data_IF_480917690350
#
_entry.id   IF_480917690350
#
_cell.length_a   1.000
_cell.length_b   1.000
_cell.length_c   1.000
_cell.angle_alpha   90.00
_cell.angle_beta   90.00
_cell.angle_gamma   90.00
#
_symmetry.space_group_name_H-M   'P 1'
#
loop_
_entity.id
_entity.type
_entity.pdbx_description
1 polymer ?
#
# COMPACT_ATOMS: atom_id res chain seq x y z
N UNK A 1 17.28 35.92 -5.51
CA UNK A 1 16.42 34.20 -6.01
C UNK A 1 17.29 33.50 -6.40
N UNK A 2 18.22 32.52 -5.84
CA UNK A 2 18.98 31.72 -6.76
C UNK A 2 18.21 30.50 -7.03
N UNK A 3 18.14 30.16 -8.46
CA UNK A 3 17.11 29.31 -9.03
C UNK A 3 17.43 27.46 -8.55
N UNK A 4 16.58 26.75 -8.25
CA UNK A 4 16.54 25.62 -7.47
C UNK A 4 17.29 24.78 -8.23
N UNK A 5 17.44 25.13 -10.03
CA UNK A 5 18.38 24.07 -10.56
C UNK A 5 19.57 23.98 -10.45
N UNK A 6 20.56 23.92 -9.62
CA UNK A 6 21.49 23.53 -9.42
C UNK A 6 22.07 22.70 -7.54
N UNK A 7 21.38 22.78 -6.86
CA UNK A 7 20.90 22.28 -5.50
C UNK A 7 19.98 20.98 -5.74
N UNK A 8 20.77 19.10 -5.46
CA UNK A 8 20.25 18.15 -5.40
C UNK A 8 20.25 18.40 -4.08
N UNK A 9 18.63 17.50 -3.71
CA UNK A 9 17.69 18.13 -2.49
C UNK A 9 18.55 16.97 -1.27
N UNK A 10 18.31 17.00 0.28
CA UNK A 10 18.94 16.43 0.90
C UNK A 10 17.19 15.44 1.26
N UNK A 11 17.50 13.92 1.18
CA UNK A 11 16.13 13.37 1.21
C UNK A 11 16.46 12.40 2.66
N UNK A 12 14.92 12.37 3.35
CA UNK A 12 15.33 11.42 4.75
C UNK A 12 13.93 10.54 4.26
N UNK A 13 14.49 9.26 4.79
CA UNK A 13 13.46 8.29 4.39
C UNK A 13 13.01 7.71 5.91
N UNK A 14 11.90 7.95 6.65
CA UNK A 14 11.95 8.23 7.88
C UNK A 14 10.56 7.15 8.42
N UNK A 15 11.18 5.87 9.26
CA UNK A 15 10.49 4.56 9.21
C UNK A 15 9.85 4.10 10.82
N UNK A 16 9.25 3.58 11.07
CA UNK A 16 9.21 2.84 12.44
C UNK A 16 10.21 1.59 12.60
N UNK A 17 10.83 1.94 13.43
CA UNK A 17 11.93 0.68 13.68
C UNK A 17 11.76 0.14 14.77
N UNK A 18 11.98 -1.34 14.76
CA UNK A 18 11.67 -2.63 15.74
C UNK A 18 10.06 -2.28 15.54
N UNK A 19 9.29 -2.01 14.84
CA UNK A 19 7.81 -2.56 14.29
C UNK A 19 7.78 -4.33 15.07
N UNK A 20 6.66 -3.97 15.72
CA UNK A 20 6.27 -5.01 16.62
C UNK A 20 4.93 -5.20 15.73
N UNK A 21 4.31 -4.21 14.89
CA UNK A 21 2.75 -4.88 14.30
C UNK A 21 3.29 -5.83 12.68
N UNK A 22 4.66 -4.98 12.10
CA UNK A 22 4.97 -5.77 10.46
C UNK A 22 6.07 -4.96 10.06
N UNK A 23 6.77 -6.48 9.36
CA UNK A 23 7.99 -5.81 8.46
C UNK A 23 7.86 -4.92 7.44
N UNK A 24 6.72 -4.42 6.71
CA UNK A 24 6.43 -4.04 5.44
C UNK A 24 6.97 -2.49 5.57
N UNK A 25 6.47 -1.86 6.34
CA UNK A 25 7.09 -0.30 6.38
C UNK A 25 8.50 -0.45 6.16
N UNK A 26 9.39 -1.17 7.10
CA UNK A 26 10.46 -1.07 7.29
C UNK A 26 11.37 -1.85 6.00
N UNK A 27 11.10 -2.43 5.00
CA UNK A 27 11.23 -3.37 4.28
C UNK A 27 11.00 -2.31 2.98
N UNK A 28 10.06 -1.34 2.64
CA UNK A 28 9.92 -0.53 1.50
C UNK A 28 10.84 0.94 1.89
N UNK A 29 11.36 1.39 3.36
CA UNK A 29 11.78 1.87 3.81
C UNK A 29 13.28 1.84 3.44
N UNK A 30 13.92 0.25 3.12
CA UNK A 30 15.51 0.22 3.37
C UNK A 30 15.00 0.18 1.09
N UNK A 31 13.83 -0.27 1.06
CA UNK A 31 14.47 -0.59 -0.48
C UNK A 31 14.47 1.24 -0.93
N UNK A 32 13.60 1.84 -0.90
CA UNK A 32 13.04 2.96 -1.17
C UNK A 32 14.37 3.88 -0.99
N UNK A 33 14.56 3.97 0.09
CA UNK A 33 16.26 4.71 0.89
C UNK A 33 17.46 4.33 0.10
N UNK A 34 17.38 2.98 -0.34
CA UNK A 34 18.96 2.66 -1.69
C UNK A 34 18.68 2.88 -2.62
N UNK A 35 17.46 3.03 -3.10
CA UNK A 35 16.91 3.39 -4.77
C UNK A 35 16.96 4.89 -4.93
N UNK A 36 16.90 5.56 -3.99
CA UNK A 36 17.27 7.22 -3.89
C UNK A 36 18.08 7.52 -3.52
N UNK A 37 19.57 6.85 -3.11
CA UNK A 37 20.75 6.89 -2.76
C UNK A 37 21.32 6.68 -4.13
N UNK A 38 20.96 5.69 -4.76
CA UNK A 38 21.22 5.00 -5.97
C UNK A 38 20.91 5.92 -7.34
N UNK A 39 20.06 6.60 -7.35
CA UNK A 39 19.26 7.69 -8.38
C UNK A 39 20.46 8.60 -8.98
N UNK A 40 21.10 9.31 -8.12
CA UNK A 40 21.30 10.31 -8.57
C UNK A 40 21.18 11.68 -8.59
N UNK A 41 19.63 11.59 -8.49
CA UNK A 41 18.61 12.93 -8.17
C UNK A 41 18.63 13.48 -7.01
N UNK A 42 19.72 13.07 -5.59
CA UNK A 42 19.69 13.53 -4.29
C UNK A 42 21.03 13.77 -3.93
N UNK A 43 21.52 14.72 -3.32
CA UNK A 43 22.77 15.12 -3.02
C UNK A 43 23.31 14.24 -1.77
N UNK A 44 22.28 13.43 -0.33
CA UNK A 44 22.09 13.02 0.47
C UNK A 44 21.35 11.61 0.88
N UNK A 45 20.92 10.66 1.00
CA UNK A 45 19.91 10.04 1.67
C UNK A 45 19.83 9.65 2.80
N UNK A 46 19.41 10.17 3.87
CA UNK A 46 19.16 9.41 5.32
C UNK A 46 18.42 8.35 5.34
N UNK A 47 18.01 7.17 6.00
CA UNK A 47 17.82 6.30 6.23
C UNK A 47 17.37 6.59 7.89
N UNK A 48 16.40 6.94 8.33
CA UNK A 48 16.08 7.38 9.57
C UNK A 48 14.78 6.82 10.64
N UNK A 49 15.53 5.68 11.48
CA UNK A 49 14.79 4.89 12.17
C UNK A 49 14.24 5.68 13.21
N UNK A 50 12.79 5.70 13.94
CA UNK A 50 12.16 6.45 15.00
C UNK A 50 11.46 5.58 15.68
N UNK A 51 12.18 5.24 16.74
CA UNK A 51 11.56 4.42 18.08
C UNK A 51 10.09 4.82 18.61
N UNK A 52 8.99 4.60 18.69
CA UNK A 52 7.48 4.78 19.15
C UNK A 52 7.29 5.22 20.55
N UNK A 53 8.57 4.76 21.55
CA UNK A 53 8.84 4.96 23.17
C UNK A 53 8.82 6.30 23.43
N UNK A 54 8.13 7.42 23.86
CA UNK A 54 8.54 8.72 24.28
C UNK A 54 9.96 9.19 25.14
N UNK A 55 10.27 7.93 25.76
CA UNK A 55 11.77 8.04 26.70
C UNK A 55 12.69 7.54 25.74
N UNK A 56 12.83 7.26 24.67
CA UNK A 56 14.22 6.34 23.72
C UNK A 56 14.37 7.64 22.23
N UNK A 57 13.89 8.48 22.73
CA UNK A 57 14.50 9.68 21.32
C UNK A 57 15.96 10.18 21.86
N UNK A 58 16.19 9.57 22.76
CA UNK A 58 17.80 10.51 22.73
C UNK A 58 18.78 10.37 21.82
N UNK A 59 19.54 10.70 21.26
CA UNK A 59 20.41 10.61 20.31
C UNK A 59 21.81 9.30 21.14
N UNK A 60 21.04 8.24 20.83
CA UNK A 60 22.17 6.92 20.94
C UNK A 60 23.03 7.21 20.05
N UNK A 61 24.73 7.00 20.44
CA UNK A 61 25.48 6.66 19.45
C UNK A 61 25.51 5.58 18.86
N UNK A 62 25.71 4.46 17.99
CA UNK A 62 25.54 3.66 16.74
C UNK A 62 27.05 2.73 17.54
N UNK A 63 26.59 1.75 17.83
CA UNK A 63 27.85 0.59 17.42
C UNK A 63 27.38 0.26 15.78
N UNK A 64 28.30 0.07 15.41
CA UNK A 64 28.22 0.28 13.64
C UNK A 64 28.10 -1.65 13.39
N UNK A 65 27.01 -2.36 13.57
CA UNK A 65 27.10 -3.67 13.13
C UNK A 65 25.69 -3.77 12.67
N UNK A 66 25.26 -2.72 11.56
CA UNK A 66 24.36 -3.35 10.58
C UNK A 66 24.35 -4.57 9.69
N UNK A 67 24.28 -5.33 9.90
CA UNK A 67 24.15 -6.23 8.17
C UNK A 67 23.02 -5.56 7.29
N UNK A 68 24.33 -5.63 6.38
CA UNK A 68 24.02 -4.64 5.01
C UNK A 68 22.72 -4.98 4.19
N UNK A 69 21.91 -4.01 4.08
CA UNK A 69 20.74 -4.16 3.17
C UNK A 69 20.94 -4.52 1.98
N UNK A 70 20.48 -5.36 1.10
CA UNK A 70 20.46 -5.21 -0.37
C UNK A 70 19.28 -5.58 -1.13
N UNK A 71 19.24 -4.60 -2.01
CA UNK A 71 17.94 -4.36 -2.64
C UNK A 71 18.26 -4.43 -4.50
N UNK A 72 17.16 -5.33 -4.82
CA UNK A 72 16.99 -5.24 -6.47
C UNK A 72 16.10 -3.88 -7.20
N UNK A 73 16.78 -3.50 -8.00
CA UNK A 73 15.90 -2.35 -7.86
C UNK A 73 15.68 -3.05 -9.57
N UNK A 74 14.25 -2.15 -9.85
CA UNK A 74 13.52 -2.32 -11.01
C UNK A 74 14.06 -2.43 -12.49
N UNK A 75 15.17 -2.01 -12.86
CA UNK A 75 16.40 -2.04 -13.93
C UNK A 75 16.89 -3.33 -13.48
N UNK A 76 16.56 -3.63 -12.61
CA UNK A 76 18.17 -5.14 -12.71
C UNK A 76 19.09 -4.84 -11.85
N UNK A 77 19.15 -3.45 -11.28
CA UNK A 77 20.45 -3.14 -10.49
C UNK A 77 20.68 -3.82 -9.16
N UNK A 78 21.39 -4.57 -8.79
CA UNK A 78 21.94 -4.80 -7.14
C UNK A 78 22.25 -3.53 -6.59
N UNK A 79 21.81 -3.34 -5.41
CA UNK A 79 22.19 -2.38 -4.55
C UNK A 79 22.53 -2.46 -3.03
N UNK A 80 23.20 -2.27 -2.40
CA UNK A 80 24.30 -2.54 -1.75
C UNK A 80 24.69 -1.82 -0.34
N UNK A 81 23.79 -1.92 0.62
CA UNK A 81 24.05 -0.50 1.75
C UNK A 81 25.52 -0.13 1.99
N UNK A 82 26.61 -0.93 2.00
CA UNK A 82 27.73 -0.88 2.33
C UNK A 82 28.72 -0.45 0.99
N UNK A 83 28.33 -0.74 0.13
CA UNK A 83 28.45 -0.38 -1.32
C UNK A 83 28.76 1.63 -1.76
N UNK A 84 27.14 1.59 -0.93
CA UNK A 84 26.82 3.10 -1.03
C UNK A 84 27.93 4.07 -0.68
N UNK A 85 28.37 5.10 -1.42
CA UNK A 85 29.56 5.98 -0.03
C UNK A 85 28.35 6.66 0.81
N UNK A 86 29.08 7.29 2.28
CA UNK A 86 28.73 7.62 3.44
C UNK A 86 28.12 9.06 3.22
N UNK A 87 28.55 9.77 1.92
CA UNK A 87 28.21 10.89 1.40
C UNK A 87 26.93 10.71 0.90
N UNK A 88 26.70 9.71 0.39
CA UNK A 88 25.22 9.50 -0.36
C UNK A 88 24.53 8.74 0.04
N UNK A 89 24.53 8.05 1.22
CA UNK A 89 23.62 7.18 1.87
C UNK A 89 24.51 6.90 3.71
N UNK A 90 23.24 7.24 4.22
CA UNK A 90 23.81 7.48 5.92
C UNK A 90 22.24 6.16 6.48
N UNK A 91 22.42 5.36 7.34
CA UNK A 91 21.39 4.70 8.10
C UNK A 91 21.90 5.43 9.59
N UNK A 92 20.72 5.97 10.51
CA UNK A 92 20.90 6.30 11.62
C UNK A 92 19.80 6.56 12.42
N UNK A 93 19.84 6.73 13.42
CA UNK A 93 18.54 6.79 14.55
C UNK A 93 17.76 8.12 14.95
N UNK A 94 19.10 9.21 14.54
CA UNK A 94 19.26 10.37 14.95
C UNK A 94 18.61 11.30 14.29
N UNK A 95 17.44 11.53 14.89
CA UNK A 95 16.19 12.62 14.35
C UNK A 95 16.88 14.06 14.05
N UNK A 96 17.58 14.57 14.56
CA UNK A 96 18.37 15.59 14.39
C UNK A 96 19.08 15.95 12.85
N UNK A 97 18.94 14.74 12.27
CA UNK A 97 19.72 14.75 10.48
C UNK A 97 18.56 15.14 9.95
N UNK A 98 17.20 15.22 10.50
CA UNK A 98 16.19 14.94 9.68
C UNK A 98 15.97 17.12 9.40
N UNK A 99 16.71 18.03 10.17
CA UNK A 99 16.72 19.51 10.51
C UNK A 99 17.25 19.63 9.06
N UNK A 100 18.44 18.99 8.57
CA UNK A 100 19.01 18.97 7.59
C UNK A 100 18.56 18.73 6.15
N UNK A 101 17.37 18.07 5.93
CA UNK A 101 16.73 17.77 4.85
C UNK A 101 15.76 18.50 4.13
N UNK A 102 15.40 18.34 2.92
CA UNK A 102 14.72 19.57 2.36
C UNK A 102 13.70 18.36 1.93
N UNK A 103 13.27 16.81 2.20
CA UNK A 103 12.02 16.38 1.52
C UNK A 103 12.18 14.97 2.19
N UNK A 104 11.37 14.66 3.41
CA UNK A 104 11.01 13.60 4.15
C UNK A 104 9.66 13.18 3.51
N UNK A 105 10.20 11.23 3.72
CA UNK A 105 9.82 10.10 2.80
C UNK A 105 9.15 9.48 4.24
N UNK A 106 7.80 9.46 4.87
CA UNK A 106 7.21 9.04 5.95
C UNK A 106 6.53 7.76 5.52
N UNK A 107 7.16 6.56 6.15
CA UNK A 107 6.87 5.19 6.31
C UNK A 107 6.92 4.73 7.74
N UNK A 108 5.86 5.34 8.29
CA UNK A 108 5.57 5.19 9.82
C UNK A 108 4.60 4.32 9.92
N UNK A 109 4.16 3.78 10.86
CA UNK A 109 3.21 3.25 11.51
C UNK A 109 2.00 3.75 11.43
N UNK A 110 0.71 3.92 11.08
CA UNK A 110 -0.71 4.59 10.56
C UNK A 110 -0.80 5.14 11.90
N UNK A 111 -0.88 4.67 12.94
CA UNK A 111 -1.08 4.71 14.72
C UNK A 111 -0.09 5.68 15.41
N UNK A 112 1.37 5.46 14.90
CA UNK A 112 1.84 6.64 15.66
C UNK A 112 2.48 8.00 14.21
N UNK A 113 2.02 7.59 13.32
CA UNK A 113 2.26 8.80 12.19
C UNK A 113 2.41 10.20 12.74
N UNK A 114 0.82 10.36 13.19
CA UNK A 114 0.61 11.64 13.79
C UNK A 114 1.67 12.41 15.24
N UNK A 115 1.38 11.39 16.04
CA UNK A 115 2.38 11.67 17.12
C UNK A 115 3.75 11.90 17.13
N UNK A 116 4.20 10.81 16.11
CA UNK A 116 5.88 10.86 15.57
C UNK A 116 5.85 12.64 15.21
N UNK A 117 4.84 12.54 13.87
CA UNK A 117 4.85 14.32 13.60
C UNK A 117 4.96 15.01 14.10
N UNK A 118 3.78 15.03 15.17
CA UNK A 118 3.72 16.05 16.33
C UNK A 118 5.28 16.38 17.30
N UNK A 119 5.75 15.52 17.44
CA UNK A 119 7.37 15.20 18.33
C UNK A 119 8.12 15.65 17.38
N UNK A 120 8.37 15.43 16.01
CA UNK A 120 9.36 16.08 15.19
C UNK A 120 9.01 17.89 14.81
N UNK A 121 8.01 17.95 14.88
CA UNK A 121 7.52 19.54 14.84
C UNK A 121 7.74 20.08 16.06
N UNK A 122 7.31 20.12 17.54
CA UNK A 122 7.77 20.65 18.74
C UNK A 122 9.55 20.49 18.54
N UNK A 123 9.86 19.16 18.49
CA UNK A 123 11.79 19.12 18.63
C UNK A 123 12.17 20.09 17.46
N UNK A 124 11.76 19.87 16.08
CA UNK A 124 12.65 20.77 15.61
C UNK A 124 12.35 22.26 15.44
N UNK A 125 11.18 23.00 16.11
CA UNK A 125 11.12 24.13 16.05
C UNK A 125 10.38 24.77 14.96
N UNK A 126 9.80 26.42 14.57
CA UNK A 126 9.69 26.72 13.40
C UNK A 126 10.92 26.87 12.12
N UNK A 127 10.44 26.54 11.22
CA UNK A 127 11.26 26.88 10.08
C UNK A 127 11.75 28.22 10.22
N UNK A 128 13.14 28.98 9.96
CA UNK A 128 12.88 29.69 9.61
C UNK A 128 12.39 30.77 8.66
N UNK A 129 12.08 32.07 8.81
CA UNK A 129 11.20 32.56 7.55
C UNK A 129 11.99 32.43 6.01
N UNK A 130 13.20 32.64 6.14
CA UNK A 130 14.34 32.57 5.30
C UNK A 130 14.51 31.35 4.26
N UNK A 131 13.97 29.97 4.97
CA UNK A 131 14.21 28.71 4.74
C UNK A 131 13.27 28.55 3.90
N UNK A 132 13.78 27.52 2.90
CA UNK A 132 12.56 26.95 1.70
C UNK A 132 11.60 26.00 2.48
N UNK A 133 10.04 26.38 2.46
CA UNK A 133 9.26 25.39 3.28
C UNK A 133 9.18 24.00 2.74
N UNK A 134 9.96 23.05 3.86
CA UNK A 134 10.31 21.51 4.01
C UNK A 134 9.11 21.02 3.18
N UNK A 135 9.17 19.50 2.05
CA UNK A 135 8.29 18.82 1.42
C UNK A 135 8.52 17.89 2.46
N UNK A 136 6.95 17.53 2.84
CA UNK A 136 7.28 16.40 3.14
C UNK A 136 5.55 15.03 2.60
N UNK A 137 6.54 14.08 2.47
CA UNK A 137 5.34 13.00 1.64
C UNK A 137 4.98 11.51 2.44
N UNK A 138 3.94 11.78 3.00
CA UNK A 138 3.60 10.20 3.32
C UNK A 138 3.34 8.73 2.14
N UNK A 139 4.07 8.24 1.70
CA UNK A 139 3.75 6.76 1.32
C UNK A 139 2.59 6.09 1.93
N UNK A 140 2.17 5.83 3.20
CA UNK A 140 1.47 5.28 3.57
C UNK A 140 0.21 4.89 2.96
N UNK A 141 0.34 3.53 2.69
CA UNK A 141 -1.25 3.04 1.78
C UNK A 141 -2.66 3.30 2.69
N UNK A 142 -3.03 3.36 4.18
CA UNK A 142 -4.05 2.68 4.51
C UNK A 142 -5.16 4.61 4.14
N UNK A 143 -5.98 4.21 4.91
CA UNK A 143 -7.00 4.90 4.66
C UNK A 143 -7.34 6.48 5.60
N UNK A 144 -6.21 6.42 6.62
CA UNK A 144 -6.45 7.16 7.45
C UNK A 144 -5.41 8.83 7.18
N UNK A 145 -5.86 9.46 8.33
CA UNK A 145 -6.31 10.78 8.33
C UNK A 145 -5.25 11.78 7.39
N UNK A 146 -5.38 12.77 6.36
CA UNK A 146 -4.83 12.89 5.65
C UNK A 146 -5.24 14.64 6.48
N UNK A 147 -6.21 15.17 7.27
CA UNK A 147 -6.77 16.27 7.36
C UNK A 147 -5.13 16.80 8.62
N UNK A 148 -5.24 15.48 9.64
CA UNK A 148 -4.67 16.07 10.85
C UNK A 148 -2.80 16.22 10.49
N UNK A 149 -2.15 15.10 9.29
CA UNK A 149 -1.06 15.64 9.17
C UNK A 149 -1.13 16.80 8.31
N UNK A 150 -2.16 17.60 8.29
CA UNK A 150 -1.40 18.67 7.62
C UNK A 150 -1.91 20.01 8.73
N UNK A 151 -2.19 19.18 9.72
CA UNK A 151 -2.39 19.92 11.16
C UNK A 151 -1.26 19.93 11.97
N UNK A 152 -0.67 18.97 11.92
CA UNK A 152 0.85 18.63 13.04
C UNK A 152 2.00 19.53 12.35
N UNK A 153 1.71 19.49 11.11
CA UNK A 153 2.85 20.20 10.08
C UNK A 153 2.63 21.32 9.54
N UNK A 154 1.76 22.57 10.33
CA UNK A 154 1.38 23.55 9.56
C UNK A 154 2.51 24.94 8.29
N UNK A 155 3.98 24.23 9.01
CA UNK A 155 4.86 25.37 8.45
C UNK A 155 5.48 24.48 6.96
N UNK A 156 5.27 23.22 6.73
CA UNK A 156 5.43 22.37 5.93
C UNK A 156 4.90 22.47 4.25
N UNK A 157 5.17 21.14 3.71
CA UNK A 157 3.85 21.49 2.25
C UNK A 157 4.21 19.62 2.21
N UNK A 158 3.01 19.46 3.11
CA UNK A 158 2.42 17.82 3.49
C UNK A 158 1.91 17.23 1.81
N UNK A 159 2.54 16.65 0.64
CA UNK A 159 1.88 15.93 -0.02
C UNK A 159 1.45 14.21 0.11
N UNK A 160 0.01 14.00 -0.18
CA UNK A 160 -0.53 13.12 0.44
C UNK A 160 -0.26 12.13 -1.00
N UNK A 161 0.03 10.59 -0.19
CA UNK A 161 0.27 9.78 -1.41
C UNK A 161 0.32 8.30 -0.95
N UNK A 162 0.82 7.65 -1.81
CA UNK A 162 0.95 5.76 -1.17
C UNK A 162 2.16 5.32 -2.14
N UNK A 163 2.81 3.92 -1.80
CA UNK A 163 3.23 3.12 -2.39
C UNK A 163 2.41 2.10 -3.00
N UNK A 164 2.18 2.03 -4.31
CA UNK A 164 0.73 0.35 -4.46
C UNK A 164 1.45 -0.74 -5.12
N UNK A 165 3.13 -0.95 -4.03
CA UNK A 165 3.36 -2.22 -4.23
C UNK A 165 4.16 -2.53 -2.74
N UNK A 166 4.05 -3.91 -2.20
CA UNK A 166 5.02 -4.22 -1.31
C UNK A 166 6.30 -4.24 -1.53
N UNK A 167 7.62 -4.42 -0.39
CA UNK A 167 8.53 -4.56 -0.87
C UNK A 167 8.75 -5.98 -0.02
N UNK A 168 9.32 -6.97 -0.81
CA UNK A 168 9.50 -8.52 -0.13
C UNK A 168 10.97 -8.88 0.01
N UNK A 169 11.41 -9.82 1.16
CA UNK A 169 12.75 -10.22 1.30
C UNK A 169 13.07 -11.45 0.38
N UNK A 170 13.98 -11.58 -0.74
CA UNK A 170 13.99 -12.91 -0.96
C UNK A 170 14.73 -13.95 -0.39
N UNK A 171 14.82 -14.98 -0.82
CA UNK A 171 15.48 -16.18 -0.08
C UNK A 171 16.69 -16.00 0.05
N UNK A 172 17.14 -14.49 -0.46
CA UNK A 172 18.84 -14.37 0.22
C UNK A 172 19.26 -13.58 0.50
N UNK A 173 17.63 -12.65 0.96
CA UNK A 173 18.02 -11.73 1.67
C UNK A 173 17.85 -10.16 0.79
N UNK A 174 17.51 -10.46 -0.18
CA UNK A 174 17.48 -8.96 -1.13
C UNK A 174 15.87 -8.56 -1.04
N UNK A 175 15.80 -7.60 -1.20
CA UNK A 175 14.47 -6.66 -1.00
C UNK A 175 14.26 -6.34 -2.53
N UNK A 176 12.87 -7.06 -3.09
CA UNK A 176 11.94 -6.28 -4.19
C UNK A 176 11.11 -5.89 -4.46
N UNK A 177 10.32 -5.01 -5.34
CA UNK A 177 8.97 -5.16 -5.12
C UNK A 177 8.52 -6.26 -5.57
N UNK A 178 7.20 -6.41 -4.97
CA UNK A 178 6.58 -8.04 -4.89
C UNK A 178 5.72 -7.65 -6.27
N UNK A 179 5.24 -6.49 -6.69
CA UNK A 179 4.53 -6.19 -8.02
C UNK A 179 5.11 -4.74 -8.80
N UNK A 180 4.09 -4.74 -10.06
CA UNK A 180 5.12 -3.78 -10.85
C UNK A 180 3.87 -2.47 -10.34
N UNK A 181 3.54 -2.24 -9.09
CA UNK A 181 2.91 -0.92 -8.74
C UNK A 181 3.51 -0.12 -8.73
N UNK A 182 3.22 1.28 -8.30
CA UNK A 182 4.04 2.76 -8.79
C UNK A 182 3.96 3.52 -7.34
N UNK A 183 4.26 4.54 -7.23
CA UNK A 183 3.91 5.32 -5.98
C UNK A 183 2.97 6.33 -6.83
N UNK A 184 1.89 6.94 -5.80
CA UNK A 184 1.38 8.00 -6.33
C UNK A 184 1.28 9.05 -5.20
N UNK A 185 0.63 10.17 -5.91
CA UNK A 185 0.35 11.85 -4.95
C UNK A 185 -1.30 12.30 -5.67
N UNK A 186 -1.78 13.06 -4.84
CA UNK A 186 -2.05 13.98 -4.74
C UNK A 186 -1.79 15.04 -5.88
N UNK A 187 -2.77 15.50 -7.11
CA UNK A 187 -2.59 15.77 -7.83
C UNK A 187 -2.10 18.08 -7.07
N UNK A 188 -0.90 18.31 -7.09
CA UNK A 188 -0.25 19.27 -6.49
C UNK A 188 -1.12 20.60 -7.18
N UNK A 189 -1.62 21.42 -6.20
CA UNK A 189 -2.35 23.09 -6.67
C UNK A 189 -1.15 23.71 -6.96
N UNK A 190 -1.76 25.00 -7.40
CA UNK A 190 -0.55 25.99 -8.00
C UNK A 190 0.53 26.48 -6.84
N UNK A 191 -0.26 26.14 -5.70
CA UNK A 191 0.62 26.39 -4.26
C UNK A 191 1.62 25.91 -3.90
N UNK A 192 1.74 24.32 -4.45
CA UNK A 192 2.54 23.33 -4.21
C UNK A 192 3.87 23.40 -5.17
N UNK A 193 3.72 24.09 -6.16
CA UNK A 193 4.59 24.10 -7.51
C UNK A 193 6.01 23.32 -6.87
N UNK A 194 6.22 24.44 -5.92
CA UNK A 194 7.90 24.22 -5.28
C UNK A 194 8.21 22.76 -5.03
N UNK A 195 6.91 22.13 -5.08
CA UNK A 195 7.57 20.36 -4.15
C UNK A 195 7.66 19.45 -5.64
N UNK A 196 7.13 19.75 -6.96
CA UNK A 196 7.68 18.98 -8.33
C UNK A 196 8.94 18.27 -8.08
N UNK A 197 10.26 18.71 -7.35
CA UNK A 197 11.20 17.77 -7.73
C UNK A 197 11.05 16.51 -6.40
N UNK A 198 10.39 17.12 -5.80
CA UNK A 198 10.19 15.58 -5.02
C UNK A 198 9.90 14.07 -5.81
N UNK A 199 8.82 14.57 -6.30
CA UNK A 199 8.40 13.64 -8.08
C UNK A 199 9.54 12.94 -8.79
N UNK A 200 10.54 14.20 -9.34
CA UNK A 200 11.53 13.62 -9.94
C UNK A 200 12.80 13.03 -8.80
N UNK A 201 12.80 12.98 -7.68
CA UNK A 201 13.59 12.49 -6.70
C UNK A 201 12.75 10.74 -6.61
N UNK A 202 11.47 10.35 -6.51
CA UNK A 202 11.10 9.35 -6.48
C UNK A 202 11.02 8.74 -8.19
N UNK A 203 10.79 9.40 -9.08
CA UNK A 203 11.05 8.38 -10.68
C UNK A 203 12.53 8.81 -10.85
N UNK A 204 13.55 8.71 -10.01
CA UNK A 204 14.67 8.58 -10.25
C UNK A 204 15.01 7.15 -9.62
N UNK A 205 13.74 6.58 -8.75
CA UNK A 205 14.26 5.25 -8.41
C UNK A 205 13.66 4.11 -9.40
N UNK A 206 13.32 4.86 -10.80
CA UNK A 206 13.16 3.57 -11.41
C UNK A 206 11.39 3.30 -11.16
N UNK A 207 10.57 3.81 -10.24
CA UNK A 207 9.23 3.40 -10.41
C UNK A 207 8.48 4.72 -10.70
N UNK A 208 7.73 4.15 -11.21
CA UNK A 208 7.19 5.44 -11.83
C UNK A 208 6.04 5.86 -10.40
N UNK A 209 5.95 7.76 -11.17
CA UNK A 209 5.13 8.46 -10.01
C UNK A 209 3.89 8.18 -10.69
N UNK A 210 2.64 8.63 -9.85
CA UNK A 210 1.05 9.02 -10.74
C UNK A 210 0.78 9.98 -10.13
N UNK A 211 0.19 11.01 -10.51
CA UNK A 211 0.30 12.35 -10.24
C UNK A 211 -1.12 12.32 -10.60
N UNK A 212 -2.28 12.83 -9.95
CA UNK A 212 -3.83 12.59 -9.98
C UNK A 212 -4.55 12.84 -9.26
N UNK A 213 -6.06 14.30 -9.94
CA UNK A 213 -6.26 15.05 -9.53
C UNK A 213 -7.53 14.42 -8.02
N UNK A 214 -7.65 13.05 -8.01
CA UNK A 214 -8.53 12.55 -7.61
C UNK A 214 -8.15 11.59 -6.01
N UNK A 215 -6.45 12.32 -5.90
CA UNK A 215 -6.28 11.18 -4.25
C UNK A 215 -6.83 11.83 -3.37
N UNK A 216 -6.85 12.84 -3.67
CA UNK A 216 -8.26 13.89 -2.14
C UNK A 216 -9.01 15.05 -2.90
N UNK A 217 -9.98 14.52 -2.92
CA UNK A 217 -10.99 15.51 -3.79
C UNK A 217 -11.44 15.84 -2.95
N UNK A 218 -11.65 17.52 -2.61
CA UNK A 218 -12.55 18.31 -1.86
C UNK A 218 -13.56 17.81 -1.08
N UNK A 219 -14.73 17.10 -2.15
CA UNK A 219 -15.72 16.42 -1.40
C UNK A 219 -16.30 14.86 -2.22
N UNK A 220 -15.09 14.41 -2.37
CA UNK A 220 -15.52 13.12 -2.98
C UNK A 220 -14.41 11.71 -2.48
N UNK A 221 -15.14 10.61 -2.03
CA UNK A 221 -13.67 9.88 -1.13
C UNK A 221 -12.35 9.08 -2.29
N UNK A 222 -11.74 9.02 -1.55
CA UNK A 222 -9.95 8.92 -1.76
C UNK A 222 -9.61 7.74 -3.30
N UNK A 223 -10.47 8.14 -4.31
CA UNK A 223 -10.41 6.97 -5.60
C UNK A 223 -9.21 5.79 -5.14
N UNK A 224 -7.90 5.94 -5.32
CA UNK A 224 -6.75 5.69 -5.61
C UNK A 224 -6.37 4.85 -4.04
N UNK A 225 -6.53 5.61 -3.18
CA UNK A 225 -6.34 4.98 -1.61
C UNK A 225 -7.18 3.82 -1.49
N UNK A 226 -8.65 3.88 -1.98
CA UNK A 226 -9.64 2.68 -1.75
C UNK A 226 -9.39 1.55 -2.90
N UNK A 227 -9.00 2.32 -3.75
CA UNK A 227 -9.10 0.81 -4.53
C UNK A 227 -7.46 -0.18 -4.69
N UNK A 228 -6.29 0.75 -3.56
CA UNK A 228 -4.73 -0.01 -3.36
C UNK A 228 -5.19 -0.90 -2.82
N UNK A 229 -6.43 -0.27 -1.24
CA UNK A 229 -6.80 -1.08 -0.16
C UNK A 229 -7.61 -1.96 -0.60
N UNK A 230 -8.66 -2.39 -1.47
CA UNK A 230 -9.38 -3.41 -2.01
C UNK A 230 -8.52 -4.47 -2.45
N UNK A 231 -6.89 -4.02 -3.16
CA UNK A 231 -6.38 -5.18 -3.55
C UNK A 231 -5.21 -5.26 -3.25
N UNK A 232 -5.45 -4.78 -1.54
CA UNK A 232 -4.49 -5.06 -0.54
C UNK A 232 -5.07 -6.62 -0.04
N UNK A 233 -6.31 -6.64 0.37
CA UNK A 233 -7.09 -7.56 1.46
C UNK A 233 -6.78 -9.20 0.26
N UNK A 234 -6.23 -9.34 -0.44
CA UNK A 234 -5.74 -10.43 -0.98
C UNK A 234 -4.72 -10.94 -0.61
N UNK A 235 -3.77 -10.12 0.08
CA UNK A 235 -2.63 -10.23 0.72
C UNK A 235 -2.51 -11.02 2.48
N UNK A 236 -3.82 -10.64 2.73
CA UNK A 236 -4.26 -10.98 3.88
C UNK A 236 -5.19 -12.51 4.10
N UNK A 237 -5.79 -13.02 2.88
CA UNK A 237 -6.07 -13.92 2.77
C UNK A 237 -4.91 -14.88 2.30
N UNK A 238 -4.16 -14.70 1.60
CA UNK A 238 -3.21 -15.56 1.01
C UNK A 238 -2.21 -15.74 2.47
N UNK A 239 -2.33 -14.93 3.05
CA UNK A 239 -1.52 -15.42 4.56
C UNK A 239 -2.51 -16.30 5.43
N UNK A 240 -3.64 -15.82 5.62
CA UNK A 240 -4.26 -17.23 6.30
C UNK A 240 -4.48 -18.93 5.72
N UNK A 241 -4.23 -18.86 4.67
CA UNK A 241 -4.26 -19.61 3.51
C UNK A 241 -2.84 -20.33 3.35
N UNK A 242 -1.64 -19.75 3.80
CA UNK A 242 -0.10 -20.08 3.72
C UNK A 242 0.12 -19.84 2.43
N UNK A 243 -0.81 -19.63 1.55
CA UNK A 243 -0.35 -19.98 -0.17
C UNK A 243 0.59 -18.42 -0.68
N UNK A 244 1.48 -18.52 -1.50
CA UNK A 244 1.54 -17.43 -2.45
C UNK A 244 0.56 -16.64 -3.10
N UNK A 245 0.49 -15.51 -3.78
CA UNK A 245 -0.29 -14.73 -3.90
C UNK A 245 -1.18 -15.77 -5.37
N UNK A 246 0.22 -15.67 -5.62
CA UNK A 246 -0.14 -16.76 -7.33
C UNK A 246 -0.87 -17.98 -6.87
N UNK A 247 -0.70 -18.47 -6.01
CA UNK A 247 -1.19 -20.29 -5.78
C UNK A 247 -2.68 -19.57 -5.22
N UNK A 248 -2.82 -18.74 -4.53
CA UNK A 248 -4.39 -18.44 -4.16
C UNK A 248 -4.99 -17.90 -5.11
N UNK A 249 -4.73 -16.82 -5.96
CA UNK A 249 -5.24 -16.99 -7.41
C UNK A 249 -5.44 -17.66 -8.19
N UNK A 250 -4.85 -18.44 -8.18
CA UNK A 250 -5.25 -20.07 -8.99
C UNK A 250 -6.20 -20.99 -8.34
N UNK A 251 -6.38 -20.88 -7.14
CA UNK A 251 -7.36 -21.82 -6.04
C UNK A 251 -8.89 -21.33 -6.67
N UNK A 252 -9.94 -21.29 -6.95
CA UNK A 252 -11.01 -21.14 -7.07
C UNK A 252 -11.83 -20.56 -6.01
N UNK A 253 -11.24 -21.30 -4.99
CA UNK A 253 -12.58 -20.79 -3.70
C UNK A 253 -11.71 -19.66 -3.06
N UNK A 254 -10.63 -19.60 -3.29
CA UNK A 254 -9.91 -18.79 -2.70
C UNK A 254 -10.33 -17.03 -3.40
N UNK A 255 -10.51 -17.48 -4.65
CA UNK A 255 -10.83 -16.31 -5.93
C UNK A 255 -12.83 -15.88 -5.39
N UNK A 256 -13.17 -16.88 -4.67
CA UNK A 256 -14.69 -16.86 -4.21
C UNK A 256 -14.49 -15.68 -2.94
N UNK A 257 -13.51 -15.93 -2.21
CA UNK A 257 -13.68 -15.38 -1.13
C UNK A 257 -12.72 -13.57 -1.48
N UNK A 258 -12.25 -13.72 -2.08
CA UNK A 258 -11.61 -12.49 -2.55
C UNK A 258 -12.94 -11.33 -3.36
N UNK A 259 -13.70 -12.23 -4.10
CA UNK A 259 -14.67 -11.30 -4.86
C UNK A 259 -15.65 -10.80 -4.06
N UNK A 260 -15.75 -12.32 -2.88
CA UNK A 260 -16.97 -11.35 -1.62
C UNK A 260 -16.05 -10.15 -1.29
N UNK A 261 -14.92 -10.63 -0.69
CA UNK A 261 -14.74 -9.10 0.11
C UNK A 261 -14.71 -7.48 -0.88
N UNK A 262 -14.08 -8.00 -2.03
CA UNK A 262 -14.24 -6.90 -3.09
C UNK A 262 -15.82 -6.50 -3.45
N UNK A 263 -16.66 -6.77 -3.75
CA UNK A 263 -17.93 -6.55 -3.23
C UNK A 263 -18.46 -6.05 -2.15
N UNK A 264 -17.87 -6.56 -0.67
CA UNK A 264 -18.62 -5.82 0.93
C UNK A 264 -17.53 -4.04 0.36
N UNK A 265 -16.40 -4.24 0.11
CA UNK A 265 -15.34 -2.70 -0.10
C UNK A 265 -16.09 -1.92 -0.99
N UNK A 266 -16.97 -2.45 -2.23
CA UNK A 266 -17.02 -1.53 -3.41
C UNK A 266 -19.19 -1.33 -2.74
N UNK A 267 -19.68 -1.88 -2.50
CA UNK A 267 -20.89 -1.61 -1.98
C UNK A 267 -20.46 -0.96 -0.47
N UNK A 268 -19.87 -0.68 0.26
CA UNK A 268 -19.36 0.32 1.29
C UNK A 268 -18.91 1.80 0.57
N UNK A 269 -17.87 1.41 -0.41
CA UNK A 269 -17.34 2.48 -1.59
C UNK A 269 -18.71 3.47 -1.79
N UNK A 270 -19.85 2.72 -2.91
CA UNK A 270 -20.96 3.63 -3.28
C UNK A 270 -21.49 4.11 -2.01
N UNK A 271 -22.01 3.47 -0.74
CA UNK A 271 -22.48 4.09 0.48
C UNK A 271 -22.05 5.20 0.98
N UNK A 272 -20.72 5.46 0.80
CA UNK A 272 -19.71 6.71 1.70
C UNK A 272 -19.98 7.78 -0.04
N UNK A 273 -19.75 7.46 -0.63
CA UNK A 273 -20.29 8.25 -2.32
C UNK A 273 -21.76 8.72 -2.48
N UNK A 274 -23.05 7.99 -1.71
CA UNK A 274 -23.85 8.26 -2.02
C UNK A 274 -24.23 9.14 -0.57
N UNK A 275 -23.51 9.17 0.25
CA UNK A 275 -24.23 10.18 1.71
C UNK A 275 -22.97 11.56 1.42
N UNK A 276 -21.92 11.05 0.86
CA UNK A 276 -20.87 12.71 0.48
C UNK A 276 -22.03 13.40 -0.44
N UNK A 277 -22.41 12.81 -1.61
CA UNK A 277 -23.20 13.63 -2.56
C UNK A 277 -24.60 14.06 -2.16
N UNK A 278 -25.37 13.32 -0.87
CA UNK A 278 -26.46 14.03 -0.23
C UNK A 278 -26.07 15.09 0.63
N UNK A 279 -24.70 15.53 1.09
CA UNK A 279 -24.33 16.38 2.20
C UNK A 279 -23.89 17.46 0.85
N UNK A 280 -23.58 17.27 -0.25
CA UNK A 280 -23.38 18.20 -1.32
C UNK A 280 -24.28 18.88 -1.91
N UNK A 281 -25.12 18.25 -2.06
CA UNK A 281 -26.45 18.39 -2.71
C UNK A 281 -27.07 19.58 -1.80
N UNK A 282 -27.27 19.31 -0.55
CA UNK A 282 -27.63 20.66 0.75
C UNK A 282 -26.00 21.69 0.52
N UNK A 283 -24.81 21.35 0.10
CA UNK A 283 -24.08 22.97 -0.15
C UNK A 283 -23.59 23.55 -1.68
N UNK A 284 -24.85 22.84 -1.94
CA UNK A 284 -24.66 23.62 -3.58
C UNK A 284 -23.84 23.26 -4.66
N UNK A 285 -22.74 22.01 -4.29
CA UNK A 285 -21.47 21.44 -4.65
C UNK A 285 -22.03 20.33 -5.85
N UNK A 286 -21.37 20.58 -7.11
CA UNK A 286 -22.02 19.46 -7.93
C UNK A 286 -21.07 17.89 -7.34
N UNK A 287 -21.87 16.92 -7.43
CA UNK A 287 -21.43 15.58 -7.23
C UNK A 287 -20.76 15.01 -8.38
N UNK A 288 -19.78 14.98 -8.73
CA UNK A 288 -19.26 13.76 -9.86
C UNK A 288 -19.73 12.65 -9.25
N UNK A 289 -19.59 11.48 -10.09
CA UNK A 289 -19.55 10.11 -10.43
C UNK A 289 -17.88 9.97 -10.18
N UNK A 290 -17.84 9.13 -8.89
CA UNK A 290 -16.56 8.17 -8.30
C UNK A 290 -16.13 6.79 -8.55
N UNK A 291 -15.24 6.37 -8.92
CA UNK A 291 -14.99 4.74 -8.86
C UNK A 291 -13.65 4.67 -8.02
N UNK A 292 -13.34 3.18 -7.53
CA UNK A 292 -13.10 2.90 -7.19
C UNK A 292 -11.24 3.22 -8.01
N UNK A 293 -10.60 3.64 -7.85
CA UNK A 293 -9.19 3.65 -8.87
C UNK A 293 -7.76 3.07 -8.14
N UNK A 294 -7.63 2.44 -8.97
CA UNK A 294 -6.52 0.67 -9.39
C UNK A 294 -5.51 1.27 -10.06
N UNK A 295 -5.11 2.54 -10.47
CA UNK A 295 -4.25 2.54 -12.15
C UNK A 295 -2.77 2.51 -11.04
N UNK A 296 -2.82 2.49 -10.35
CA UNK A 296 -1.59 2.80 -9.41
C UNK A 296 -0.94 1.34 -9.12
N UNK A 297 -1.69 0.44 -8.79
CA UNK A 297 -1.39 -0.95 -8.61
C UNK A 297 -1.65 -1.88 -9.56
N UNK A 298 -2.41 -1.56 -10.82
CA UNK A 298 -2.71 -2.39 -12.07
C UNK A 298 -3.18 -1.60 -13.32
N UNK A 299 -3.68 -1.73 -14.56
CA UNK A 299 -4.15 -1.19 -15.37
C UNK A 299 -5.61 -1.65 -15.27
N UNK A 300 -6.49 -2.50 -14.69
CA UNK A 300 -7.56 -2.70 -14.35
C UNK A 300 -8.25 -2.32 -13.48
N UNK A 301 -9.67 -1.53 -13.38
CA UNK A 301 -10.37 -1.11 -12.55
C UNK A 301 -10.88 -2.78 -11.75
N UNK A 302 -10.85 -1.98 -10.50
CA UNK A 302 -11.67 -3.18 -9.54
C UNK A 302 -12.97 -3.99 -10.09
N UNK A 303 -14.18 -2.86 -10.75
CA UNK A 303 -14.81 -4.02 -11.73
C UNK A 303 -14.47 -4.85 -13.05
N UNK A 304 -13.52 -4.56 -13.12
CA UNK A 304 -13.16 -5.58 -13.96
C UNK A 304 -12.27 -6.91 -13.22
N UNK A 305 -11.79 -6.59 -12.29
CA UNK A 305 -11.37 -7.93 -11.03
C UNK A 305 -12.64 -8.75 -10.82
N UNK A 306 -13.57 -7.76 -10.75
CA UNK A 306 -14.68 -8.89 -9.97
C UNK A 306 -15.63 -9.92 -10.96
N UNK A 307 -15.10 -9.24 -12.89
CA UNK A 307 -16.18 -9.87 -13.72
C UNK A 307 -14.73 -11.11 -13.90
N UNK A 308 -13.47 -10.86 -13.66
CA UNK A 308 -12.42 -11.67 -13.82
C UNK A 308 -12.59 -13.21 -12.56
N UNK A 309 -12.44 -12.60 -11.45
CA UNK A 309 -11.87 -13.42 -10.73
C UNK A 309 -13.12 -15.22 -10.61
N UNK A 310 -14.45 -14.54 -10.77
CA UNK A 310 -15.47 -15.80 -10.80
C UNK A 310 -15.26 -16.78 -11.87
N UNK A 311 -14.45 -16.57 -12.88
CA UNK A 311 -14.28 -17.58 -14.47
C UNK A 311 -13.74 -19.07 -13.65
N UNK A 312 -14.46 -20.12 -14.80
CA UNK A 312 -13.49 -21.17 -14.86
C UNK A 312 -12.00 -21.19 -14.48
N UNK A 313 -11.72 -22.27 -13.96
CA UNK A 313 -9.98 -22.38 -13.81
C UNK A 313 -9.54 -22.44 -15.14
N UNK A 314 -10.25 -22.92 -15.58
CA UNK A 314 -8.96 -23.39 -17.24
C UNK A 314 -8.96 -22.19 -18.01
N UNK A 315 -10.01 -21.21 -17.68
CA UNK A 315 -10.03 -19.68 -18.33
C UNK A 315 -9.42 -18.87 -17.49
N UNK A 316 -9.64 -18.83 -16.49
CA UNK A 316 -8.37 -17.88 -15.73
C UNK A 316 -6.86 -18.37 -15.42
N UNK A 317 -6.62 -19.55 -15.41
CA UNK A 317 -4.76 -19.70 -14.81
C UNK A 317 -4.31 -19.92 -16.67
N UNK A 318 -5.00 -20.21 -17.59
CA UNK A 318 -4.45 -20.28 -19.16
C UNK A 318 -4.49 -18.92 -20.17
N UNK A 319 -5.62 -17.93 -19.58
CA UNK A 319 -5.72 -16.77 -20.14
C UNK A 319 -5.26 -15.28 -19.55
N UNK A 320 -6.16 -15.42 -18.40
CA UNK A 320 -5.91 -13.81 -17.35
C UNK A 320 -4.66 -14.29 -16.39
N UNK A 321 -4.05 -14.82 -15.90
CA UNK A 321 -3.33 -14.91 -14.95
C UNK A 321 -1.76 -15.00 -15.80
N UNK A 322 -1.74 -15.13 -17.50
CA UNK A 322 -0.65 -14.73 -18.06
C UNK A 322 -0.75 -13.65 -19.06
N UNK A 323 -1.77 -13.05 -19.27
CA UNK A 323 -1.93 -12.10 -19.91
C UNK A 323 -2.20 -10.85 -19.26
N UNK A 324 -2.49 -10.88 -18.09
CA UNK A 324 -3.42 -9.37 -17.24
C UNK A 324 -2.37 -9.80 -16.23
N UNK A 325 -1.70 -8.37 -15.80
CA UNK A 325 -1.03 -8.02 -14.52
C UNK A 325 -2.12 -7.18 -13.45
N UNK A 326 -2.21 -8.17 -12.56
CA UNK A 326 -3.21 -7.57 -11.67
C UNK A 326 -2.86 -7.17 -10.41
N UNK A 327 -1.65 -6.56 -10.54
CA UNK A 327 -0.95 -5.53 -9.75
C UNK A 327 -0.65 -6.13 -8.35
N UNK A 328 -0.61 -7.25 -8.05
CA UNK A 328 -0.26 -8.09 -7.07
C UNK A 328 1.00 -8.92 -6.79
N UNK A 329 1.50 -9.26 -7.78
CA UNK A 329 2.23 -10.16 -8.01
C UNK A 329 3.16 -10.43 -9.29
N UNK A 330 4.74 -9.39 -9.50
CA UNK A 330 5.31 -9.36 -10.51
C UNK A 330 5.52 -10.89 -11.51
N UNK A 331 4.97 -11.07 -12.57
CA UNK A 331 4.65 -12.79 -13.31
C UNK A 331 5.56 -13.51 -12.89
N UNK A 332 7.09 -12.83 -12.86
CA UNK A 332 8.03 -13.86 -12.26
C UNK A 332 8.14 -14.37 -10.73
N UNK A 333 7.71 -13.47 -10.21
CA UNK A 333 7.34 -13.90 -8.52
C UNK A 333 7.13 -15.02 -7.86
N UNK A 334 7.69 -15.72 -7.31
CA UNK A 334 6.98 -16.75 -6.46
C UNK A 334 7.21 -16.63 -5.23
N UNK A 335 7.38 -15.15 -4.83
CA UNK A 335 7.46 -15.01 -3.51
C UNK A 335 6.27 -14.68 -2.71
N UNK A 336 6.25 -15.16 -1.51
CA UNK A 336 5.03 -14.62 -0.61
C UNK A 336 4.82 -13.23 -0.05
N UNK A 337 3.74 -12.82 0.65
CA UNK A 337 3.36 -11.38 0.74
C UNK A 337 4.27 -11.12 2.11
N UNK A 338 4.22 -9.63 2.38
CA UNK A 338 5.33 -9.64 3.58
C UNK A 338 3.98 -10.23 5.41
N UNK A 339 3.50 -10.24 5.11
CA UNK A 339 2.15 -10.57 5.48
C UNK A 339 2.09 -12.01 6.34
N UNK A 340 1.99 -12.86 5.39
CA UNK A 340 2.69 -14.36 5.47
C UNK A 340 3.90 -14.83 6.13
N UNK A 341 5.11 -14.14 5.87
CA UNK A 341 6.31 -13.53 6.81
C UNK A 341 6.43 -13.35 7.95
N UNK A 342 5.15 -12.14 8.81
CA UNK A 342 5.39 -11.57 9.57
C UNK A 342 4.65 -12.48 10.44
N UNK A 343 3.63 -13.37 10.19
CA UNK A 343 2.95 -14.18 10.86
C UNK A 343 3.80 -16.01 11.35
N UNK A 344 4.60 -16.02 10.36
CA UNK A 344 5.53 -16.37 10.37
C UNK A 344 6.91 -16.37 11.70
N UNK A 345 6.98 -15.35 11.49
CA UNK A 345 8.16 -14.58 12.49
C UNK A 345 8.49 -14.82 13.75
N UNK A 346 9.64 -14.96 14.79
CA UNK A 346 9.64 -15.24 16.13
C UNK A 346 10.01 -13.87 16.91
N UNK A 347 9.49 -12.88 17.59
CA UNK A 347 8.44 -13.27 18.56
C UNK A 347 7.51 -13.03 16.81
N UNK A 348 6.18 -13.28 17.15
CA UNK A 348 4.92 -13.35 16.27
C UNK A 348 4.91 -11.50 16.56
N UNK A 349 4.27 -10.90 15.19
CA UNK A 349 4.08 -9.53 14.70
C UNK A 349 2.62 -9.94 14.56
N UNK A 350 1.67 -8.87 14.52
CA UNK A 350 0.63 -8.94 15.22
C UNK A 350 -0.48 -8.15 13.21
N UNK A 351 0.57 -7.86 12.48
CA UNK A 351 0.23 -7.91 11.18
C UNK A 351 -0.78 -6.69 11.00
N UNK A 352 -0.39 -6.03 10.22
CA UNK A 352 -0.79 -4.39 9.87
C UNK A 352 -2.72 -4.38 9.73
N UNK A 353 -3.51 -5.62 9.93
CA UNK A 353 -4.73 -5.80 9.20
C UNK A 353 -5.83 -4.67 9.99
N UNK A 354 -5.49 -4.96 11.57
CA UNK A 354 -6.43 -4.09 12.31
C UNK A 354 -5.92 -2.72 12.16
N UNK A 355 -4.80 -2.15 11.53
CA UNK A 355 -4.55 -0.64 11.89
C UNK A 355 -4.82 -0.25 10.65
N UNK A 356 -4.51 -1.24 9.21
CA UNK A 356 -5.30 -0.68 7.81
C UNK A 356 -6.35 -0.74 7.74
N UNK A 357 -7.38 -1.78 7.83
CA UNK A 357 -8.45 -1.69 7.99
C UNK A 357 -9.49 -1.29 8.96
N UNK A 358 -8.81 -0.39 9.83
CA UNK A 358 -9.70 -0.05 11.24
C UNK A 358 -11.04 1.37 10.35
N UNK A 359 -10.41 1.98 9.75
CA UNK A 359 -11.82 3.17 8.93
C UNK A 359 -12.58 2.53 8.17
N UNK A 360 -12.25 1.63 7.42
CA UNK A 360 -13.11 0.56 6.81
C UNK A 360 -14.46 0.31 7.69
N UNK A 361 -13.77 -0.50 8.72
CA UNK A 361 -14.57 -0.69 10.12
C UNK A 361 -15.55 0.26 10.52
N UNK A 362 -15.09 1.37 10.40
CA UNK A 362 -15.34 2.24 11.32
C UNK A 362 -16.57 3.28 10.21
N UNK A 363 -16.37 3.22 9.33
CA UNK A 363 -17.17 3.72 7.78
C UNK A 363 -18.29 2.82 7.48
N UNK A 364 -17.95 1.33 8.19
CA UNK A 364 -19.00 0.44 7.88
C UNK A 364 -20.21 0.79 8.93
N UNK A 365 -19.11 1.35 10.43
CA UNK A 365 -20.82 0.57 11.55
C UNK A 365 -21.14 2.48 11.41
N UNK A 366 -20.41 3.31 11.29
CA UNK A 366 -21.60 4.70 10.77
C UNK A 366 -22.31 4.88 9.76
N UNK A 367 -22.34 3.81 9.05
CA UNK A 367 -23.35 3.51 7.86
C UNK A 367 -24.56 2.35 7.97
N UNK A 368 -23.94 1.52 8.76
CA UNK A 368 -25.16 -0.06 8.98
C UNK A 368 -24.95 -0.61 7.69
N UNK A 369 -23.53 -0.93 6.97
CA UNK A 369 -22.82 -1.71 6.34
C UNK A 369 -22.62 -3.18 6.64
N UNK A 370 -22.73 -4.16 6.53
CA UNK A 370 -22.41 -5.08 7.26
C UNK A 370 -21.44 -5.72 6.29
N UNK A 371 -19.89 -6.19 7.07
CA UNK A 371 -18.91 -6.82 5.95
C UNK A 371 -18.60 -7.99 6.57
N UNK A 372 -19.23 -9.03 6.40
CA UNK A 372 -19.42 -10.41 6.63
C UNK A 372 -18.03 -10.90 6.43
N UNK A 373 -17.21 -11.13 5.29
CA UNK A 373 -15.88 -11.09 5.01
C UNK A 373 -14.51 -10.74 5.82
N UNK A 374 -15.00 -9.16 5.70
CA UNK A 374 -13.76 -8.80 6.45
C UNK A 374 -14.04 -9.04 7.71
N UNK A 375 -14.98 -9.37 8.27
CA UNK A 375 -15.09 -9.74 9.83
C UNK A 375 -14.27 -11.16 10.38
N UNK A 376 -14.92 -12.07 9.42
CA UNK A 376 -14.13 -13.56 9.30
C UNK A 376 -12.69 -13.33 9.61
N UNK A 377 -12.13 -12.44 8.87
CA UNK A 377 -11.12 -12.47 8.38
C UNK A 377 -10.04 -11.71 9.80
N UNK A 378 -10.54 -11.00 9.82
CA UNK A 378 -10.41 -10.17 11.71
C UNK A 378 -10.38 -11.19 12.54
N UNK A 379 -11.57 -11.87 12.57
CA UNK A 379 -11.69 -12.85 13.88
C UNK A 379 -10.54 -14.20 13.63
N UNK A 380 -10.36 -14.52 12.34
CA UNK A 380 -8.53 -15.54 12.41
C UNK A 380 -8.26 -14.64 12.81
N UNK A 381 -7.42 -13.46 12.48
CA UNK A 381 -6.40 -13.08 12.37
C UNK A 381 -6.18 -13.15 14.31
N UNK A 382 -7.42 -12.08 14.98
CA UNK A 382 -7.16 -12.21 16.47
C UNK A 382 -6.72 -14.49 17.11
N UNK A 383 -7.71 -14.90 16.14
CA UNK A 383 -7.58 -16.10 16.91
C UNK A 383 -6.09 -16.66 16.99
N UNK A 384 -5.83 -16.42 15.52
CA UNK A 384 -4.04 -17.29 15.27
C UNK A 384 -3.47 -16.43 16.21
N UNK A 385 -3.24 -14.91 16.38
CA UNK A 385 -2.87 -14.20 17.33
C UNK A 385 -2.93 -15.03 18.69
N UNK A 386 -4.09 -15.22 19.58
CA UNK A 386 -4.15 -15.46 20.85
C UNK A 386 -3.49 -16.85 21.24
N UNK A 387 -3.69 -17.70 19.78
CA UNK A 387 -3.06 -19.05 19.79
C UNK A 387 -1.51 -19.24 20.56
N UNK A 388 -1.10 -17.87 19.06
CA UNK A 388 0.59 -18.31 18.84
C UNK A 388 1.14 -17.73 20.29
N UNK A 389 0.73 -16.31 21.01
CA UNK A 389 0.66 -16.08 22.24
C UNK A 389 0.70 -16.91 23.39
N UNK A 390 -0.29 -18.19 23.45
CA UNK A 390 -0.45 -19.27 24.26
C UNK A 390 0.77 -20.26 24.08
N UNK A 391 0.89 -20.53 23.04
CA UNK A 391 1.93 -21.24 22.78
C UNK A 391 3.52 -20.93 22.74
N UNK A 392 3.95 -19.60 22.56
CA UNK A 392 4.93 -18.68 23.16
C UNK A 392 4.71 -18.70 24.68
N UNK A 393 3.83 -19.07 25.76
CA UNK A 393 3.93 -18.71 26.54
C UNK A 393 4.01 -20.24 27.26
N UNK A 394 3.56 -21.37 26.92
CA UNK A 394 3.74 -22.55 27.11
C UNK A 394 4.79 -23.60 26.93
N UNK A 395 5.79 -22.86 26.30
CA UNK A 395 7.43 -22.75 26.07
C UNK A 395 7.41 -23.80 24.39
N UNK A 396 6.24 -24.01 24.01
CA UNK A 396 6.48 -24.85 22.97
C UNK A 396 6.97 -24.13 21.51
N UNK A 397 7.83 -24.60 20.78
CA UNK A 397 8.18 -24.21 19.70
C UNK A 397 7.44 -24.84 18.45
N UNK A 398 6.41 -25.04 18.69
CA UNK A 398 5.88 -25.43 17.69
C UNK A 398 5.26 -24.50 16.65
N UNK A 399 5.63 -25.15 15.16
CA UNK A 399 5.32 -24.13 13.85
C UNK A 399 3.80 -24.12 13.90
N UNK A 400 3.40 -23.58 14.17
CA UNK A 400 1.80 -23.80 13.70
C UNK A 400 1.85 -22.86 12.60
N UNK A 401 2.05 -23.59 11.45
CA UNK A 401 1.88 -22.99 10.22
C UNK A 401 0.34 -22.49 9.79
N UNK A 402 -0.19 -21.00 10.34
CA UNK A 402 -1.46 -20.90 9.97
C UNK A 402 -1.44 -21.05 8.61
N UNK A 403 -2.03 -22.31 8.13
CA UNK A 403 -2.29 -22.71 6.97
C UNK A 403 -4.17 -23.36 7.07
N UNK A 404 -5.33 -21.96 7.03
CA UNK A 404 -6.55 -22.50 6.56
C UNK A 404 -6.60 -23.13 5.56
N UNK A 405 -7.59 -24.61 5.13
CA UNK A 405 -7.64 -24.32 4.05
C UNK A 405 -8.99 -23.59 3.16
N UNK A 406 -8.71 -23.16 2.27
CA UNK A 406 -9.50 -22.30 1.56
C UNK A 406 -11.19 -22.71 1.36
N UNK A 407 -11.43 -23.80 1.38
CA UNK A 407 -12.34 -24.62 1.48
C UNK A 407 -12.96 -24.01 2.59
N UNK A 408 -12.31 -24.18 4.14
CA UNK A 408 -12.98 -23.73 5.28
C UNK A 408 -13.60 -22.42 5.59
N UNK A 409 -12.27 -21.30 5.17
CA UNK A 409 -12.32 -19.89 4.87
C UNK A 409 -13.79 -19.55 4.26
N UNK A 410 -14.05 -20.35 2.95
CA UNK A 410 -15.16 -20.34 2.31
C UNK A 410 -16.41 -20.54 3.12
N UNK A 411 -16.36 -21.78 3.70
CA UNK A 411 -17.82 -22.28 4.43
C UNK A 411 -17.97 -21.14 5.43
N UNK A 412 -17.48 -20.95 5.72
CA UNK A 412 -17.87 -19.68 7.04
C UNK A 412 -18.41 -18.28 6.37
N UNK A 413 -18.57 -18.06 5.42
CA UNK A 413 -18.90 -16.68 4.66
C UNK A 413 -19.55 -16.83 3.55
N UNK A 414 -21.10 -16.46 3.90
CA UNK A 414 -22.13 -16.29 3.28
C UNK A 414 -22.20 -15.63 1.60
N UNK A 415 -21.59 -16.20 0.91
CA UNK A 415 -21.51 -15.50 -0.52
C UNK A 415 -22.78 -14.91 -0.63
N UNK A 416 -22.58 -13.70 -0.78
CA UNK A 416 -23.54 -13.14 -2.38
C UNK A 416 -24.12 -13.55 -3.45
N UNK A 417 -25.74 -13.21 -3.59
CA UNK A 417 -26.53 -14.10 -4.25
C UNK A 417 -26.11 -13.09 -5.65
N UNK A 418 -25.24 -11.65 -5.88
CA UNK A 418 -24.33 -11.28 -6.89
C UNK A 418 -23.19 -11.17 -7.13
N UNK A 419 -22.66 -12.22 -6.76
CA UNK A 419 -21.33 -12.39 -7.00
C UNK A 419 -20.89 -13.53 -8.81
N UNK A 420 -21.94 -13.41 -9.04
CA UNK A 420 -21.33 -14.07 -9.99
C UNK A 420 -22.47 -13.25 -11.44
N UNK A 421 -23.00 -12.61 -10.57
CA UNK A 421 -24.01 -11.89 -11.78
C UNK A 421 -23.13 -10.90 -12.53
N UNK A 422 -22.35 -10.52 -12.42
CA UNK A 422 -21.09 -9.40 -13.13
C UNK A 422 -20.91 -10.33 -13.78
N UNK A 423 -19.96 -11.43 -13.64
CA UNK A 423 -19.18 -11.91 -14.95
C UNK A 423 -20.48 -13.16 -15.69
N UNK A 424 -21.55 -13.14 -15.22
CA UNK A 424 -22.65 -14.28 -16.08
C UNK A 424 -22.89 -12.59 -17.22
N UNK A 425 -23.09 -11.62 -17.07
CA UNK A 425 -23.54 -10.88 -17.69
C UNK A 425 -22.72 -10.36 -18.85
N UNK A 426 -21.38 -10.21 -18.43
CA UNK A 426 -20.26 -9.75 -19.12
C UNK A 426 -19.72 -10.62 -20.16
N UNK A 427 -19.94 -12.58 -19.98
CA UNK A 427 -20.58 -13.06 -21.06
C UNK A 427 -20.92 -13.47 -21.59
N UNK A 428 -22.34 -13.17 -21.24
CA UNK A 428 -23.69 -13.36 -22.06
C UNK A 428 -23.95 -12.07 -23.23
N UNK A 429 -22.80 -10.81 -22.86
CA UNK A 429 -23.14 -9.88 -23.64
C UNK A 429 -21.40 -10.11 -24.61
N UNK A 430 -20.79 -10.78 -24.36
CA UNK A 430 -19.53 -10.73 -25.41
C UNK A 430 -19.90 -11.86 -26.20
N UNK A 431 -20.24 -12.98 -25.64
CA UNK A 431 -20.85 -14.23 -26.94
C UNK A 431 -22.67 -13.54 -27.41
N UNK A 432 -23.29 -12.85 -26.87
CA UNK A 432 -23.79 -12.26 -27.98
C UNK A 432 -23.18 -11.27 -28.93
N UNK A 433 -22.51 -10.29 -28.68
CA UNK A 433 -21.71 -9.49 -29.68
C UNK A 433 -20.56 -10.14 -30.43
N UNK A 434 -19.91 -11.52 -30.20
CA UNK A 434 -19.11 -12.36 -30.50
C UNK A 434 -20.10 -12.99 -32.34
N UNK A 435 -21.43 -13.50 -31.69
CA UNK A 435 -22.40 -14.23 -32.55
C UNK A 435 -22.48 -13.41 -33.50
N UNK A 436 -23.38 -12.50 -33.04
CA UNK A 436 -23.87 -11.14 -34.22
C UNK A 436 -22.37 -10.33 -34.98
N UNK A 437 -21.43 -10.05 -34.33
CA UNK A 437 -20.31 -9.87 -35.44
C UNK A 437 -20.48 -10.91 -36.60
N UNK A 438 -19.71 -11.93 -36.06
CA UNK A 438 -19.76 -12.94 -37.11
C UNK A 438 -21.16 -13.37 -38.11
N UNK A 439 -22.10 -13.15 -37.94
CA UNK A 439 -23.71 -12.94 -38.51
C UNK A 439 -23.42 -11.91 -39.37
N UNK A 440 -22.89 -10.47 -39.21
CA UNK A 440 -22.47 -9.56 -39.65
C UNK A 440 -21.30 -9.77 -40.71
N UNK A 441 -20.25 -10.21 -40.52
CA UNK A 441 -19.01 -10.62 -41.49
C UNK A 441 -19.92 -11.38 -42.22
N UNK A 442 -20.82 -12.35 -41.80
CA UNK A 442 -21.39 -13.79 -42.65
C UNK A 442 -22.30 -12.64 -43.66
N UNK A 443 -23.25 -12.03 -43.42
CA UNK A 443 -24.00 -11.11 -44.42
C UNK A 443 -23.13 -9.77 -44.80
N UNK A 444 -21.97 -9.53 -44.64
CA UNK A 444 -21.38 -8.70 -45.66
C UNK A 444 -20.17 -9.14 -46.68
N UNK A 445 -20.21 -10.42 -46.15
CA UNK A 445 -19.00 -11.00 -47.32
C UNK A 445 -19.68 -12.28 -48.09
N UNK A 446 -21.24 -12.71 -47.93
CA UNK A 446 -22.08 -13.17 -48.79
C UNK A 446 -22.86 -12.09 -49.62
#
# INVERSE_FOLDING_TARGET
MIPFDKMLPRVSVVYTKESSVSREETQLAQYVALCVAASGRCAKTYLVGIRTEEEQLAPRRFDTTASGAMALRCDGALLHSRQLPVETYEETDDWMKLETCDLWLLMLETDVTISVVELLHKRLGRQDQDRPKRVVWSLQTTLRRLAPLNAALPDAIVLHGGAAFQVVKDENGVLRPLSNGCFFVERLSKEKSCALYALDVLEGTGIQVLCRGNVQGRAMPRAIKWGCTMLRIFYYINALTGKSVFEGLRDRKARFLFLQALMEMDALFRAVQTSVAAANNKSGRKSGDSEPDTGAATLFPVRSLMVLLPLPDWIFNRFVLRVFDLGLVAQSSTATSVVVTDLATRPPLQTNFETEFRDVFELATGRDVVLPALEMIKKKFVSIRKQQELEQKDGVTSKTAVCIDSAALLAEVKLSPDCTSASRTFFLKAFATFVLTLLLGLCLFV
#
